data_IF_374294844969
#
_entry.id   IF_374294844969
#
_cell.length_a   1.000
_cell.length_b   1.000
_cell.length_c   1.000
_cell.angle_alpha   90.00
_cell.angle_beta   90.00
_cell.angle_gamma   90.00
#
_symmetry.space_group_name_H-M   'P 1'
#
loop_
_entity.id
_entity.type
_entity.pdbx_description
1 polymer ?
#
# COMPACT_ATOMS: atom_id res chain seq x y z
N UNK A 1 -29.81 -11.93 -21.43
CA UNK A 1 -28.73 -12.90 -20.64
C UNK A 1 -27.92 -12.15 -20.25
N UNK A 2 -26.79 -12.09 -18.92
CA UNK A 2 -26.75 -10.90 -18.27
C UNK A 2 -25.55 -11.63 -18.33
N UNK A 3 -24.26 -10.71 -19.07
CA UNK A 3 -23.22 -10.94 -19.71
C UNK A 3 -21.95 -10.55 -18.44
N UNK A 4 -22.11 -10.70 -17.15
CA UNK A 4 -21.03 -10.89 -15.98
C UNK A 4 -20.32 -12.07 -15.67
N UNK A 5 -19.72 -12.87 -16.44
CA UNK A 5 -18.89 -13.49 -15.73
C UNK A 5 -17.48 -14.22 -15.93
N UNK A 6 -16.82 -13.31 -16.70
CA UNK A 6 -15.50 -13.51 -17.10
C UNK A 6 -14.76 -11.57 -15.97
N UNK A 7 -15.15 -11.65 -15.85
CA UNK A 7 -14.13 -10.04 -15.03
C UNK A 7 -13.65 -10.88 -13.52
N UNK A 8 -14.32 -12.01 -13.03
CA UNK A 8 -13.33 -12.49 -12.04
C UNK A 8 -12.42 -13.27 -11.86
N UNK A 9 -11.64 -14.12 -13.25
CA UNK A 9 -11.25 -15.02 -13.16
C UNK A 9 -9.49 -14.69 -12.66
N UNK A 10 -9.62 -13.15 -12.76
CA UNK A 10 -7.91 -12.65 -12.78
C UNK A 10 -7.91 -11.92 -11.75
N UNK A 11 -8.99 -11.52 -10.70
CA UNK A 11 -8.99 -11.25 -9.33
C UNK A 11 -8.89 -12.25 -8.44
N UNK A 12 -8.01 -12.27 -7.20
CA UNK A 12 -7.27 -13.17 -6.32
C UNK A 12 -7.45 -12.20 -5.34
N UNK A 13 -8.60 -12.86 -3.86
CA UNK A 13 -7.95 -12.10 -2.48
C UNK A 13 -6.54 -12.35 -1.56
N UNK A 14 -5.61 -11.30 -1.65
CA UNK A 14 -4.33 -11.62 -1.02
C UNK A 14 -5.09 -11.17 0.73
N UNK A 15 -4.48 -12.09 2.01
CA UNK A 15 -4.41 -11.40 2.84
C UNK A 15 -3.01 -10.72 3.28
N UNK A 16 -3.25 -9.80 3.94
CA UNK A 16 -2.16 -9.12 5.15
C UNK A 16 -2.19 -10.26 6.31
N UNK A 17 -0.84 -10.07 7.30
CA UNK A 17 -0.28 -11.12 7.99
C UNK A 17 -1.88 -10.57 9.67
N UNK A 18 -1.99 -9.00 9.49
CA UNK A 18 -3.37 -8.56 10.39
C UNK A 18 -4.37 -9.03 9.77
N UNK A 19 -4.51 -9.99 8.63
CA UNK A 19 -5.76 -10.34 8.18
C UNK A 19 -6.94 -9.34 7.67
N UNK A 20 -6.30 -8.56 6.84
CA UNK A 20 -6.92 -7.56 6.18
C UNK A 20 -6.82 -8.15 3.87
N UNK A 21 -8.26 -8.54 3.93
CA UNK A 21 -7.69 -8.77 2.33
C UNK A 21 -7.80 -7.49 1.23
N UNK A 22 -6.56 -7.92 0.77
CA UNK A 22 -6.79 -6.55 -0.78
C UNK A 22 -6.91 -7.15 -2.31
N UNK A 23 -7.80 -7.15 -3.06
CA UNK A 23 -7.76 -7.77 -4.13
C UNK A 23 -6.40 -7.28 -5.55
N UNK A 24 -6.12 -8.78 -5.25
CA UNK A 24 -4.93 -8.88 -6.82
C UNK A 24 -5.50 -8.98 -7.77
N UNK A 25 -5.07 -8.13 -9.16
CA UNK A 25 -5.27 -8.33 -10.74
C UNK A 25 -4.37 -9.38 -10.75
N UNK A 26 -4.29 -10.72 -11.23
CA UNK A 26 -3.10 -11.85 -11.41
C UNK A 26 -2.88 -11.19 -12.91
N UNK A 27 -3.26 -11.10 -13.51
CA UNK A 27 -3.10 -10.44 -15.34
C UNK A 27 -2.29 -9.61 -15.23
N UNK A 28 -2.62 -8.36 -14.52
CA UNK A 28 -1.64 -7.10 -14.68
C UNK A 28 -0.78 -7.19 -13.29
N UNK A 29 -0.63 -7.87 -12.49
CA UNK A 29 -0.16 -7.71 -10.89
C UNK A 29 -0.12 -6.28 -10.11
N UNK A 30 -1.32 -6.21 -9.84
CA UNK A 30 -1.70 -4.87 -9.82
C UNK A 30 -2.76 -5.45 -8.43
N UNK A 31 -2.24 -4.47 -7.23
CA UNK A 31 -3.81 -4.31 -6.51
C UNK A 31 -4.60 -3.61 -6.39
N UNK A 32 -5.52 -3.81 -6.45
CA UNK A 32 -6.87 -3.04 -6.96
C UNK A 32 -7.24 -2.40 -5.05
N UNK A 33 -6.80 -0.84 -4.54
CA UNK A 33 -7.52 -1.00 -3.95
C UNK A 33 -9.19 0.17 -3.92
N UNK A 34 -10.11 -0.55 -2.98
CA UNK A 34 -11.11 0.38 -2.98
C UNK A 34 -11.41 1.28 -2.91
N UNK A 35 -11.71 2.16 -3.17
CA UNK A 35 -12.36 3.78 -3.22
C UNK A 35 -12.56 3.83 -1.95
N UNK A 36 -11.78 4.61 -0.78
CA UNK A 36 -11.84 4.75 0.12
C UNK A 36 -13.22 6.19 0.53
N UNK A 37 -14.36 6.18 1.25
CA UNK A 37 -15.53 6.70 1.70
C UNK A 37 -14.87 8.24 1.60
N UNK A 38 -13.60 8.27 2.44
CA UNK A 38 -13.41 9.62 2.65
C UNK A 38 -12.28 9.88 2.03
N UNK A 39 -11.96 11.39 1.01
CA UNK A 39 -10.85 11.67 -0.08
C UNK A 39 -9.69 11.69 1.25
N UNK A 40 -8.64 10.62 0.87
CA UNK A 40 -7.20 10.89 1.54
C UNK A 40 -6.54 11.46 0.31
N UNK A 41 -6.28 12.13 0.71
CA UNK A 41 -4.91 12.97 -0.24
C UNK A 41 -4.14 11.26 -1.24
N UNK A 42 -3.95 12.18 -2.48
CA UNK A 42 -3.63 11.49 -3.57
C UNK A 42 -2.14 10.79 -2.94
N UNK A 43 -2.42 9.29 -2.94
CA UNK A 43 -0.46 8.34 -2.33
C UNK A 43 -0.16 8.29 -3.73
N UNK A 44 1.17 9.36 -4.22
CA UNK A 44 1.71 9.70 -5.62
C UNK A 44 3.03 8.68 -5.06
N UNK A 45 3.53 8.44 -6.20
CA UNK A 45 4.95 8.10 -6.34
C UNK A 45 5.89 8.92 -5.57
N UNK A 46 5.59 10.41 -5.83
CA UNK A 46 6.81 11.53 -4.96
C UNK A 46 6.24 11.50 -3.59
N UNK A 47 5.12 11.07 -2.97
CA UNK A 47 5.32 11.11 -1.96
C UNK A 47 5.88 10.36 -1.35
N UNK A 48 5.49 8.76 -1.58
CA UNK A 48 6.80 7.40 -1.64
C UNK A 48 8.00 7.82 -1.38
N UNK A 49 8.27 8.78 -2.45
CA UNK A 49 10.25 8.93 -2.68
C UNK A 49 10.37 10.04 -1.17
N UNK A 50 9.46 10.77 -0.65
CA UNK A 50 10.02 11.54 0.25
C UNK A 50 9.80 10.71 1.37
N UNK A 51 9.02 10.23 1.73
CA UNK A 51 8.91 8.97 2.68
C UNK A 51 9.85 7.49 3.00
N UNK A 52 10.60 7.55 1.91
CA UNK A 52 11.02 6.48 1.62
C UNK A 52 13.17 7.16 1.67
N UNK A 53 13.25 8.93 1.47
CA UNK A 53 14.10 9.37 2.02
C UNK A 53 14.34 9.72 3.18
N UNK A 54 13.19 10.31 3.85
CA UNK A 54 13.33 10.14 5.19
C UNK A 54 13.64 9.11 6.41
N UNK A 55 12.93 7.97 5.78
CA UNK A 55 13.30 6.69 6.24
C UNK A 55 14.75 6.79 6.32
N UNK A 56 15.46 6.64 5.13
CA UNK A 56 17.09 6.73 4.43
C UNK A 56 18.03 8.18 5.65
N UNK A 57 17.28 8.83 5.39
CA UNK A 57 17.95 9.58 6.69
C UNK A 57 18.04 9.41 7.91
N UNK A 58 16.87 9.20 8.92
CA UNK A 58 16.42 8.77 9.90
C UNK A 58 17.29 6.98 10.11
N UNK A 59 17.77 6.49 9.31
CA UNK A 59 18.27 5.22 9.24
C UNK A 59 20.15 5.55 9.70
N UNK A 60 20.43 6.64 8.82
CA UNK A 60 21.94 6.79 8.94
C UNK A 60 22.14 8.09 9.28
N UNK A 61 21.21 8.32 10.14
CA UNK A 61 21.31 9.53 11.14
C UNK A 61 22.17 8.95 12.63
N UNK A 62 23.49 9.64 12.46
CA UNK A 62 24.36 9.79 13.78
C UNK A 62 23.35 9.61 14.91
N UNK A 63 22.49 10.65 15.16
CA UNK A 63 21.55 10.67 16.55
C UNK A 63 20.75 9.31 16.39
N UNK A 64 20.39 8.56 15.45
CA UNK A 64 19.52 7.66 15.40
C UNK A 64 18.77 7.10 16.80
N UNK A 65 20.20 6.59 17.53
CA UNK A 65 19.76 5.57 18.88
C UNK A 65 19.68 6.92 20.11
N UNK A 66 19.76 8.43 19.75
CA UNK A 66 19.19 9.33 20.75
C UNK A 66 17.75 9.57 20.99
N UNK A 67 17.16 8.95 19.74
CA UNK A 67 15.92 9.43 18.84
C UNK A 67 15.05 8.27 19.67
N UNK A 68 15.63 7.43 20.42
CA UNK A 68 14.96 6.46 21.11
C UNK A 68 14.43 6.92 22.61
N UNK A 69 14.00 8.43 22.76
CA UNK A 69 13.12 8.36 23.94
C UNK A 69 11.46 8.64 23.47
N UNK A 70 11.55 7.43 24.60
CA UNK A 70 10.03 7.18 24.98
C UNK A 70 8.96 7.88 24.61
N UNK A 71 8.29 8.49 23.63
CA UNK A 71 7.04 9.12 22.76
C UNK A 71 6.45 8.31 21.85
#
# INVERSE_FOLDING_TARGET
>A
MNNNEDTNKDIKMVYTPNGGGIKLNTKTNEFLFNQREKPTGKYTKEYTKALLEAVNIVDNSPYKNFMSLNI
#
